data_IF_689477920416
#
_entry.id   IF_689477920416
#
_cell.length_a   1.000
_cell.length_b   1.000
_cell.length_c   1.000
_cell.angle_alpha   90.00
_cell.angle_beta   90.00
_cell.angle_gamma   90.00
#
_symmetry.space_group_name_H-M   'P 1'
#
loop_
_entity.id
_entity.type
_entity.pdbx_description
1 polymer ?
#
# COMPACT_ATOMS: atom_id res chain seq x y z
N UNK A 1 72.03 -66.23 41.18
CA UNK A 1 72.16 -64.96 41.33
C UNK A 1 71.57 -64.12 40.92
N UNK A 2 70.54 -63.44 41.83
CA UNK A 2 69.51 -62.54 41.35
C UNK A 2 70.24 -61.04 41.27
N UNK A 3 69.72 -60.09 40.47
CA UNK A 3 69.24 -58.75 40.22
C UNK A 3 67.45 -58.73 40.47
N UNK A 4 67.29 -57.78 41.71
CA UNK A 4 65.92 -57.45 41.41
C UNK A 4 66.45 -55.78 41.18
N UNK A 5 64.93 -55.51 40.13
CA UNK A 5 64.97 -54.24 39.32
C UNK A 5 64.01 -53.64 40.48
N UNK A 6 64.34 -52.62 41.08
CA UNK A 6 63.18 -50.97 41.58
C UNK A 6 62.38 -50.71 40.41
N UNK A 7 61.24 -50.66 40.54
CA UNK A 7 60.44 -49.78 39.68
C UNK A 7 60.39 -48.20 40.59
N UNK A 8 60.03 -47.48 39.25
CA UNK A 8 60.08 -46.11 39.75
C UNK A 8 58.33 -45.95 39.38
N UNK A 9 57.53 -45.14 40.00
CA UNK A 9 56.02 -45.44 39.78
C UNK A 9 56.31 -43.99 39.42
N UNK A 10 55.88 -43.52 38.42
CA UNK A 10 55.58 -41.74 38.04
C UNK A 10 54.10 -41.43 37.98
N UNK A 11 54.39 -40.81 39.32
CA UNK A 11 52.83 -39.77 39.50
C UNK A 11 52.29 -39.15 37.86
N UNK A 12 52.04 -39.61 37.30
CA UNK A 12 51.23 -38.43 35.76
C UNK A 12 49.93 -37.54 36.83
N UNK A 13 50.07 -36.20 36.70
CA UNK A 13 49.35 -35.42 37.28
C UNK A 13 48.53 -35.07 35.83
N UNK A 14 46.78 -35.37 36.11
CA UNK A 14 46.35 -35.27 34.43
C UNK A 14 45.93 -34.07 34.93
N UNK A 15 46.54 -33.18 34.05
CA UNK A 15 46.06 -31.23 33.88
C UNK A 15 44.72 -31.75 33.12
N UNK A 16 43.68 -31.44 33.89
CA UNK A 16 42.20 -30.95 32.92
C UNK A 16 42.07 -29.93 31.91
N UNK A 17 41.77 -29.88 31.05
CA UNK A 17 41.77 -28.01 30.69
C UNK A 17 40.17 -27.57 30.92
N UNK A 18 40.83 -26.41 31.41
CA UNK A 18 40.04 -25.48 31.69
C UNK A 18 39.31 -24.67 30.51
N UNK A 19 37.72 -25.81 30.32
CA UNK A 19 37.38 -25.17 28.85
C UNK A 19 36.71 -23.39 29.23
N UNK A 20 37.68 -22.84 28.69
CA UNK A 20 36.90 -21.57 28.77
C UNK A 20 35.73 -20.97 28.24
N UNK A 21 34.53 -20.67 28.45
CA UNK A 21 33.36 -20.39 28.10
C UNK A 21 33.61 -19.89 26.18
N UNK A 22 33.04 -20.69 25.41
CA UNK A 22 33.27 -19.91 23.86
C UNK A 22 32.17 -19.48 23.99
N UNK A 23 32.24 -17.85 24.65
CA UNK A 23 31.10 -16.79 23.65
C UNK A 23 31.42 -17.49 22.66
N UNK A 24 30.41 -17.46 21.96
CA UNK A 24 30.18 -17.37 20.79
C UNK A 24 29.69 -15.97 20.21
N UNK A 25 30.77 -15.27 19.49
CA UNK A 25 30.40 -13.80 19.04
C UNK A 25 29.17 -14.24 17.92
N UNK A 26 28.10 -14.34 18.03
CA UNK A 26 26.83 -14.58 17.54
C UNK A 26 26.96 -13.27 17.07
N UNK A 27 26.92 -12.90 15.44
CA UNK A 27 26.59 -12.04 14.92
C UNK A 27 24.99 -11.30 15.02
N UNK A 28 24.76 -10.19 14.49
CA UNK A 28 23.14 -9.29 14.72
C UNK A 28 22.60 -10.57 14.09
N UNK A 29 21.30 -10.50 14.54
CA UNK A 29 20.13 -11.50 14.43
C UNK A 29 19.49 -11.52 12.90
N UNK A 30 19.62 -11.96 12.14
CA UNK A 30 19.07 -11.01 10.40
C UNK A 30 17.35 -11.43 10.62
N UNK A 31 17.28 -10.66 10.29
CA UNK A 31 15.49 -10.22 10.21
C UNK A 31 15.41 -9.76 8.48
N UNK A 32 14.79 -10.72 7.76
CA UNK A 32 15.02 -10.63 6.48
C UNK A 32 13.36 -9.91 6.27
N UNK A 33 13.44 -9.12 5.08
CA UNK A 33 12.38 -8.23 4.59
C UNK A 33 11.86 -8.38 3.23
N UNK A 34 10.86 -9.25 3.12
CA UNK A 34 10.56 -8.82 1.28
C UNK A 34 9.19 -7.32 1.15
N UNK A 35 9.96 -6.83 0.10
CA UNK A 35 9.19 -5.43 -0.24
C UNK A 35 8.95 -5.93 -1.69
N UNK A 36 7.70 -5.05 -2.30
CA UNK A 36 7.03 -4.68 -3.61
C UNK A 36 7.30 -3.42 -4.32
N UNK A 37 8.46 -3.04 -3.56
CA UNK A 37 8.41 -1.08 -3.98
C UNK A 37 9.73 -1.07 -5.15
N UNK A 38 9.34 -0.85 -6.27
CA UNK A 38 10.57 -0.91 -7.19
C UNK A 38 11.23 0.78 -7.16
N UNK A 39 12.28 0.83 -7.85
CA UNK A 39 13.06 1.96 -8.13
C UNK A 39 12.26 3.36 -8.06
N UNK A 40 12.49 4.48 -7.34
CA UNK A 40 13.43 4.79 -6.35
C UNK A 40 12.69 4.38 -5.21
N UNK A 41 11.67 4.01 -4.72
CA UNK A 41 11.15 3.48 -3.32
C UNK A 41 11.67 2.38 -3.08
N UNK A 42 11.85 1.60 -3.43
CA UNK A 42 13.03 0.51 -2.91
C UNK A 42 14.31 0.82 -2.19
N UNK A 43 15.08 1.99 -3.14
CA UNK A 43 15.98 2.17 -2.85
C UNK A 43 16.04 3.15 -1.22
N UNK A 44 14.65 3.92 -1.23
CA UNK A 44 14.71 4.49 0.24
C UNK A 44 14.26 3.91 1.26
N UNK A 45 13.66 2.79 0.85
CA UNK A 45 13.46 1.38 1.94
C UNK A 45 14.57 1.36 2.61
N UNK A 46 15.08 0.69 1.80
CA UNK A 46 16.43 -0.16 1.67
C UNK A 46 17.52 0.99 2.75
N UNK A 47 17.63 2.31 2.11
CA UNK A 47 18.47 3.48 3.20
C UNK A 47 17.85 3.45 4.54
N UNK A 48 16.34 2.95 4.64
CA UNK A 48 15.79 3.25 6.36
C UNK A 48 15.93 2.15 6.67
N UNK A 49 16.34 0.75 6.29
CA UNK A 49 16.68 -0.45 6.81
C UNK A 49 17.58 0.01 7.18
N UNK A 50 18.75 -0.17 6.58
CA UNK A 50 20.31 0.60 6.64
C UNK A 50 20.88 1.59 7.88
N UNK A 51 20.05 2.88 7.75
CA UNK A 51 19.61 3.21 9.12
C UNK A 51 19.72 2.69 10.58
N UNK A 52 18.45 1.76 10.32
CA UNK A 52 18.21 1.42 11.33
C UNK A 52 19.64 0.27 12.11
N UNK A 53 19.95 -0.51 10.72
CA UNK A 53 20.91 -1.50 11.31
C UNK A 53 22.32 -0.59 11.97
N UNK A 54 22.31 0.87 11.36
CA UNK A 54 23.39 1.53 11.93
C UNK A 54 22.99 2.05 13.17
N UNK A 55 22.03 1.99 13.34
CA UNK A 55 21.77 2.83 15.00
C UNK A 55 21.65 1.46 16.10
N UNK A 56 21.94 0.34 16.05
CA UNK A 56 22.13 -0.73 16.68
C UNK A 56 22.96 -1.88 16.36
N UNK A 57 23.62 -3.03 16.91
CA UNK A 57 23.86 -3.81 16.98
C UNK A 57 23.54 -5.24 17.18
N UNK A 58 22.24 -5.25 17.66
CA UNK A 58 21.75 -6.65 17.95
C UNK A 58 20.90 -7.39 16.56
N UNK A 59 20.53 -6.32 15.99
CA UNK A 59 19.72 -7.19 14.86
C UNK A 59 20.34 -6.25 13.51
N UNK A 60 20.18 -7.24 12.37
CA UNK A 60 20.24 -6.93 10.81
C UNK A 60 18.54 -7.12 9.82
N UNK A 61 18.58 -6.11 9.75
CA UNK A 61 17.43 -6.19 8.26
C UNK A 61 17.76 -5.71 7.14
N UNK A 62 17.62 -7.02 6.98
CA UNK A 62 18.14 -7.58 5.00
C UNK A 62 16.60 -7.00 4.06
N UNK A 63 16.29 -6.32 3.42
CA UNK A 63 15.34 -5.84 2.72
C UNK A 63 15.68 -6.81 1.31
N UNK A 64 14.68 -6.89 0.69
CA UNK A 64 14.48 -8.10 -0.76
C UNK A 64 13.93 -7.50 -1.77
N UNK A 65 13.81 -6.74 -2.73
CA UNK A 65 12.68 -6.56 -3.25
C UNK A 65 12.11 -8.33 -4.19
N UNK A 66 10.81 -8.04 -4.36
CA UNK A 66 10.43 -9.39 -5.18
C UNK A 66 9.51 -9.33 -6.28
N UNK A 67 9.23 -8.30 -6.79
CA UNK A 67 8.76 -7.81 -7.74
C UNK A 67 7.73 -7.00 -7.07
N UNK A 68 6.52 -6.62 -8.36
CA UNK A 68 5.32 -5.65 -7.71
C UNK A 68 4.59 -6.59 -6.48
N UNK A 69 3.58 -5.65 -5.82
CA UNK A 69 2.83 -6.35 -4.72
C UNK A 69 2.46 -7.43 -5.08
N UNK A 70 1.57 -7.98 -6.06
CA UNK A 70 0.59 -9.19 -6.26
C UNK A 70 2.12 -10.03 -6.30
N UNK A 71 3.01 -9.82 -7.15
CA UNK A 71 4.37 -10.73 -6.86
C UNK A 71 5.34 -11.07 -5.59
N UNK A 72 5.06 -10.25 -4.68
CA UNK A 72 5.56 -10.24 -2.99
C UNK A 72 4.34 -11.04 -3.02
N UNK A 73 3.60 -11.20 -2.66
CA UNK A 73 2.19 -11.84 -1.95
C UNK A 73 2.14 -13.24 -2.37
N UNK A 74 2.23 -13.24 -3.63
CA UNK A 74 2.76 -14.85 -4.07
C UNK A 74 3.83 -15.41 -3.69
N UNK A 75 4.91 -14.99 -3.68
CA UNK A 75 6.04 -15.35 -3.29
C UNK A 75 5.96 -15.67 -1.61
N UNK A 76 5.08 -14.68 -0.86
CA UNK A 76 5.27 -15.03 0.34
C UNK A 76 4.57 -15.96 0.99
N UNK A 77 3.21 -16.45 0.16
CA UNK A 77 2.50 -17.51 0.31
C UNK A 77 3.24 -18.89 -0.35
N UNK A 78 3.92 -19.12 -1.28
CA UNK A 78 4.79 -19.81 -1.53
C UNK A 78 6.16 -20.20 0.04
N UNK A 79 6.79 -19.20 0.37
CA UNK A 79 7.90 -19.06 1.18
C UNK A 79 7.10 -19.67 2.82
N UNK A 80 5.98 -19.03 2.98
CA UNK A 80 5.24 -20.14 4.16
C UNK A 80 4.87 -21.70 4.30
N UNK A 81 4.42 -22.08 2.90
CA UNK A 81 4.18 -23.33 2.58
C UNK A 81 5.18 -24.38 2.30
N UNK A 82 6.74 -23.43 1.99
CA UNK A 82 7.76 -24.43 2.19
C UNK A 82 8.86 -23.84 3.65
N UNK A 83 8.08 -23.61 4.66
CA UNK A 83 9.17 -22.95 5.65
C UNK A 83 10.08 -22.22 5.74
N UNK A 84 10.17 -21.18 4.59
CA UNK A 84 11.39 -20.20 3.92
C UNK A 84 10.45 -18.33 4.22
N UNK A 85 9.37 -18.45 4.62
CA UNK A 85 8.80 -17.29 4.41
C UNK A 85 9.93 -16.35 5.47
N UNK A 86 9.67 -14.99 4.88
CA UNK A 86 10.31 -13.78 5.69
C UNK A 86 9.96 -13.53 6.99
N UNK A 87 10.54 -12.72 7.69
CA UNK A 87 10.27 -12.09 9.28
C UNK A 87 9.28 -10.89 8.86
N UNK A 88 9.55 -10.43 7.85
CA UNK A 88 8.97 -9.37 7.51
C UNK A 88 8.55 -9.25 5.99
N UNK A 89 6.99 -9.03 5.46
CA UNK A 89 6.27 -8.94 4.30
C UNK A 89 5.56 -7.53 3.99
N UNK A 90 6.15 -7.17 3.27
CA UNK A 90 5.44 -5.71 2.83
C UNK A 90 4.07 -6.24 1.76
N UNK A 91 3.07 -5.93 2.59
CA UNK A 91 1.76 -6.43 1.77
C UNK A 91 0.77 -4.97 1.72
N UNK A 92 0.36 -4.94 0.62
CA UNK A 92 -0.93 -3.86 0.05
C UNK A 92 -1.83 -4.26 0.14
N UNK A 93 -2.66 -2.79 0.44
CA UNK A 93 -3.94 -2.48 1.32
C UNK A 93 -4.94 -4.25 0.68
N UNK A 94 -4.78 -4.17 -0.61
CA UNK A 94 -5.77 -5.26 -1.15
C UNK A 94 -5.97 -6.75 -0.55
N UNK A 95 -4.28 -7.19 -0.32
CA UNK A 95 -4.07 -8.37 0.79
C UNK A 95 -4.65 -8.43 1.93
N UNK A 96 -5.08 -7.11 2.61
CA UNK A 96 -5.44 -6.88 3.81
C UNK A 96 -6.34 -8.19 4.61
N UNK A 97 -7.50 -8.55 3.72
CA UNK A 97 -8.48 -9.80 4.47
C UNK A 97 -7.96 -10.56 4.17
N UNK A 98 -6.91 -10.99 3.13
CA UNK A 98 -6.41 -12.33 2.88
C UNK A 98 -5.09 -12.91 3.83
N UNK A 99 -4.64 -12.09 4.71
CA UNK A 99 -3.41 -11.39 5.67
C UNK A 99 -4.16 -11.89 6.79
N UNK A 100 -5.47 -11.00 7.20
CA UNK A 100 -5.85 -11.03 8.32
C UNK A 100 -6.76 -12.72 8.47
N UNK A 101 -7.44 -13.20 7.25
CA UNK A 101 -7.41 -14.72 7.63
C UNK A 101 -6.28 -16.03 7.58
N UNK A 102 -5.51 -15.34 7.55
CA UNK A 102 -3.84 -16.43 6.88
C UNK A 102 -3.32 -17.26 8.31
N UNK A 103 -4.41 -17.07 9.56
CA UNK A 103 -4.45 -17.55 10.73
C UNK A 103 -2.57 -18.07 11.56
N UNK A 104 -2.32 -18.62 11.06
CA UNK A 104 -1.11 -19.42 11.58
C UNK A 104 0.27 -18.63 10.69
N UNK A 105 0.15 -17.87 9.31
CA UNK A 105 0.98 -17.47 8.43
C UNK A 105 1.88 -16.38 9.15
N UNK A 106 0.88 -15.41 9.82
CA UNK A 106 1.33 -14.22 10.40
C UNK A 106 1.09 -14.22 12.06
N UNK A 107 1.81 -13.39 12.35
CA UNK A 107 2.31 -13.13 14.10
C UNK A 107 1.31 -11.60 13.90
N UNK A 108 0.25 -11.86 14.80
CA UNK A 108 -0.52 -10.04 14.71
C UNK A 108 0.46 -9.44 15.00
N UNK A 109 0.37 -7.92 15.25
CA UNK A 109 1.09 -6.86 15.21
C UNK A 109 0.67 -6.17 17.62
N UNK A 110 -0.37 -6.39 17.76
CA UNK A 110 -0.86 -6.56 18.95
C UNK A 110 0.01 -7.52 19.74
N UNK A 111 -0.25 -8.71 19.33
CA UNK A 111 0.49 -10.06 20.35
C UNK A 111 2.13 -10.00 20.20
N UNK A 112 2.87 -9.54 18.86
CA UNK A 112 4.42 -9.08 18.90
C UNK A 112 4.54 -8.32 20.17
N UNK A 113 3.72 -6.93 19.90
CA UNK A 113 4.42 -5.61 20.78
C UNK A 113 3.88 -6.04 22.42
N UNK A 114 3.18 -6.90 22.62
CA UNK A 114 2.73 -7.70 24.04
C UNK A 114 3.99 -8.41 24.55
N UNK A 115 4.45 -9.56 23.59
CA UNK A 115 5.54 -10.40 24.25
C UNK A 115 6.94 -10.30 24.12
N UNK A 116 7.24 -9.34 23.09
CA UNK A 116 8.20 -7.92 23.35
C UNK A 116 8.78 -6.78 24.00
N UNK A 117 7.48 -6.75 24.83
CA UNK A 117 7.28 -5.45 25.76
C UNK A 117 7.98 -3.98 24.64
N UNK A 118 7.71 -3.90 23.49
CA UNK A 118 8.37 -3.12 22.77
C UNK A 118 6.44 -2.26 22.39
N UNK A 119 6.82 -0.51 22.43
CA UNK A 119 5.66 0.37 22.32
C UNK A 119 5.70 0.49 21.30
N UNK A 120 4.28 1.49 20.53
CA UNK A 120 4.00 2.08 19.56
C UNK A 120 2.77 2.76 20.05
N UNK A 121 2.72 3.81 19.68
CA UNK A 121 1.79 4.78 19.93
C UNK A 121 0.80 4.76 18.97
N UNK A 122 0.04 3.98 18.21
CA UNK A 122 -1.28 4.10 17.31
C UNK A 122 -2.20 5.16 17.92
N UNK A 123 -2.41 5.78 18.18
CA UNK A 123 -3.27 6.90 18.41
C UNK A 123 -2.86 8.42 18.15
N UNK A 124 -1.59 8.54 17.22
CA UNK A 124 -1.14 9.45 16.76
C UNK A 124 -1.57 9.12 15.29
N UNK A 125 -1.49 7.75 14.76
CA UNK A 125 -2.05 7.48 13.69
C UNK A 125 -2.88 8.00 12.92
N UNK A 126 -3.45 8.24 11.82
CA UNK A 126 -4.55 8.99 11.11
C UNK A 126 -5.51 7.64 11.04
N UNK A 127 -6.71 8.52 11.11
CA UNK A 127 -8.01 7.29 11.44
C UNK A 127 -7.77 6.34 10.65
N UNK A 128 -8.22 7.13 9.43
CA UNK A 128 -8.42 6.26 8.19
C UNK A 128 -7.25 4.42 7.89
N UNK A 129 -6.06 5.32 8.42
CA UNK A 129 -4.50 4.40 8.49
C UNK A 129 -4.81 3.14 9.55
N UNK A 130 -4.76 3.89 10.77
CA UNK A 130 -5.43 2.92 12.49
C UNK A 130 -6.24 1.82 11.70
N UNK A 131 -7.81 2.38 11.64
CA UNK A 131 -8.89 1.74 11.50
C UNK A 131 -8.76 0.77 10.59
N UNK A 132 -8.18 0.98 9.42
CA UNK A 132 -8.01 -0.12 8.33
C UNK A 132 -7.41 -1.43 8.51
N UNK A 133 -6.47 -1.15 9.56
CA UNK A 133 -5.26 -2.23 9.76
C UNK A 133 -5.56 -2.91 11.16
N UNK A 134 -6.68 -2.59 11.82
CA UNK A 134 -7.12 -2.90 13.20
C UNK A 134 -8.11 -4.09 13.59
N UNK A 135 -8.39 -4.71 14.31
CA UNK A 135 -9.57 -5.33 14.47
C UNK A 135 -10.80 -4.40 14.59
N UNK A 136 -11.55 -5.13 14.95
CA UNK A 136 -12.88 -4.17 15.39
C UNK A 136 -12.95 -3.71 16.76
N UNK A 137 -12.10 -4.24 17.43
CA UNK A 137 -11.39 -3.38 18.85
C UNK A 137 -10.31 -2.91 19.06
N UNK A 138 -10.16 -2.54 18.06
CA UNK A 138 -8.94 -1.72 17.72
C UNK A 138 -7.29 -2.15 17.85
N UNK A 139 -7.18 -3.73 17.87
CA UNK A 139 -5.77 -4.27 18.01
C UNK A 139 -5.55 -4.02 16.32
N UNK A 140 -4.22 -3.67 16.77
CA UNK A 140 -3.52 -3.46 15.05
C UNK A 140 -3.44 -5.26 14.69
N UNK A 141 -3.05 -5.23 13.79
CA UNK A 141 -2.60 -6.51 12.68
C UNK A 141 -1.57 -6.60 11.96
N UNK A 142 -1.11 -5.30 11.61
CA UNK A 142 0.00 -5.18 10.94
C UNK A 142 0.74 -3.52 11.03
N UNK A 143 1.62 -3.26 10.56
CA UNK A 143 2.79 -2.11 10.94
C UNK A 143 2.02 -1.20 9.56
N UNK A 144 1.74 0.43 9.91
CA UNK A 144 1.18 0.60 8.63
C UNK A 144 2.29 1.68 8.60
N UNK A 145 3.17 1.95 7.07
CA UNK A 145 3.91 2.78 7.07
C UNK A 145 3.71 3.36 5.50
N UNK A 146 3.89 2.58 4.50
CA UNK A 146 3.36 3.70 3.09
C UNK A 146 1.87 3.67 2.46
N UNK A 147 1.45 4.23 3.31
CA UNK A 147 0.39 4.55 3.05
C UNK A 147 0.32 5.65 1.96
N UNK A 148 -0.59 5.58 1.43
CA UNK A 148 -1.35 6.16 0.39
C UNK A 148 -2.65 7.15 -0.12
N UNK A 149 -3.58 7.56 -0.74
CA UNK A 149 -4.91 7.48 -1.11
C UNK A 149 -4.42 7.69 -2.65
N UNK A 150 -5.31 7.88 -3.43
CA UNK A 150 -5.38 8.65 -4.82
C UNK A 150 -6.17 9.74 -5.09
N UNK A 151 -5.08 10.73 -5.99
CA UNK A 151 -5.70 11.86 -6.09
C UNK A 151 -5.25 12.03 -7.62
N UNK A 152 -5.72 13.46 -8.45
CA UNK A 152 -5.38 13.58 -9.39
C UNK A 152 -4.37 14.51 -9.86
N UNK A 153 -3.25 14.33 -10.50
CA UNK A 153 -1.75 15.00 -10.54
C UNK A 153 -2.75 15.43 -12.00
N UNK A 154 -2.26 16.75 -12.73
CA UNK A 154 -2.54 17.32 -13.94
C UNK A 154 -0.97 18.12 -13.95
N UNK A 155 -0.74 18.45 -15.84
CA UNK A 155 0.52 18.76 -16.39
C UNK A 155 0.31 19.95 -16.46
N UNK A 156 0.37 20.85 -15.33
CA UNK A 156 0.39 22.93 -15.43
C UNK A 156 0.79 23.08 -17.37
N UNK A 157 1.61 22.75 -17.98
CA UNK A 157 2.41 23.12 -19.16
C UNK A 157 1.21 22.62 -20.13
N UNK A 158 0.81 21.35 -20.06
CA UNK A 158 -0.27 20.88 -20.81
C UNK A 158 -1.24 22.08 -21.12
N UNK A 159 -1.67 21.93 -19.89
CA UNK A 159 -3.17 23.33 -19.76
C UNK A 159 -2.43 24.45 -20.05
N UNK A 160 -1.55 25.62 -20.38
CA UNK A 160 -1.26 26.29 -20.44
C UNK A 160 -1.75 26.28 -22.34
N UNK A 161 -0.93 25.39 -22.74
CA UNK A 161 -1.02 25.17 -23.98
C UNK A 161 -2.73 24.98 -24.79
N UNK A 162 -3.08 24.35 -23.67
CA UNK A 162 -4.86 24.15 -23.82
C UNK A 162 -5.45 25.22 -23.70
N UNK A 163 -5.01 26.25 -23.13
CA UNK A 163 -6.09 27.64 -22.69
C UNK A 163 -6.51 27.56 -21.00
N UNK A 164 -5.62 26.02 -20.67
CA UNK A 164 -6.73 25.97 -19.51
C UNK A 164 -5.68 26.78 -18.46
N UNK A 165 -6.55 27.50 -17.16
CA UNK A 165 -5.52 27.71 -16.19
C UNK A 165 -4.81 26.75 -15.32
N UNK A 166 -3.46 26.88 -15.24
CA UNK A 166 -2.72 25.74 -14.74
C UNK A 166 -2.71 25.96 -13.06
N UNK A 167 -3.34 26.77 -12.35
CA UNK A 167 -3.65 26.60 -11.09
C UNK A 167 -4.97 26.31 -10.77
N UNK A 168 -6.19 25.75 -11.63
CA UNK A 168 -7.52 25.05 -11.65
C UNK A 168 -7.45 24.33 -11.50
N UNK A 169 -7.51 23.06 -11.06
CA UNK A 169 -7.87 21.82 -11.60
C UNK A 169 -9.41 21.73 -12.17
N UNK A 170 -9.82 20.67 -12.53
CA UNK A 170 -11.12 20.22 -12.54
C UNK A 170 -11.63 19.43 -11.33
N UNK A 171 -12.55 19.78 -10.77
CA UNK A 171 -13.59 19.54 -9.29
C UNK A 171 -14.45 18.22 -9.92
N UNK A 172 -14.85 18.13 -10.42
CA UNK A 172 -16.39 17.35 -11.03
C UNK A 172 -15.90 17.04 -12.35
N UNK A 173 -16.71 15.76 -12.98
CA UNK A 173 -16.95 15.00 -13.64
C UNK A 173 -17.19 16.22 -14.96
N UNK A 174 -18.29 16.66 -14.64
CA UNK A 174 -18.50 17.56 -16.13
C UNK A 174 -17.44 18.77 -16.89
N UNK A 175 -16.73 18.87 -15.43
CA UNK A 175 -14.94 20.03 -15.33
C UNK A 175 -14.25 19.23 -16.35
N UNK A 176 -14.41 17.92 -15.50
CA UNK A 176 -13.43 17.20 -15.83
C UNK A 176 -13.31 16.69 -17.62
N UNK A 177 -14.15 16.24 -17.89
CA UNK A 177 -14.64 15.96 -19.76
C UNK A 177 -14.46 18.00 -20.20
N UNK A 178 -14.57 18.77 -19.58
CA UNK A 178 -14.95 19.49 -20.71
C UNK A 178 -12.96 20.12 -20.85
N UNK A 179 -12.36 19.81 -19.40
CA UNK A 179 -10.74 20.39 -19.36
C UNK A 179 -10.09 19.50 -20.74
N UNK A 180 -10.37 18.16 -20.59
CA UNK A 180 -10.08 16.52 -21.68
C UNK A 180 -10.06 16.93 -22.73
N UNK A 181 -11.51 17.68 -23.78
CA UNK A 181 -11.54 18.25 -24.81
C UNK A 181 -10.77 19.33 -24.78
N UNK A 182 -10.45 20.43 -24.15
CA UNK A 182 -9.88 21.06 -24.43
C UNK A 182 -8.00 20.91 -24.67
N UNK A 183 -7.80 20.06 -23.58
CA UNK A 183 -6.23 19.73 -23.85
C UNK A 183 -6.09 18.58 -25.23
N UNK A 184 -6.92 17.55 -25.86
CA UNK A 184 -6.88 17.24 -27.04
C UNK A 184 -7.24 18.10 -28.28
N UNK A 185 -7.76 18.92 -27.68
CA UNK A 185 -7.91 20.26 -29.13
C UNK A 185 -6.57 21.16 -29.10
N UNK A 186 -5.79 20.99 -27.84
CA UNK A 186 -4.13 21.86 -27.53
C UNK A 186 -3.01 20.97 -28.24
N UNK A 187 -3.81 19.64 -28.27
CA UNK A 187 -2.19 18.80 -28.68
C UNK A 187 -1.66 18.04 -28.18
N UNK A 188 -2.46 17.64 -27.05
CA UNK A 188 -1.99 16.57 -26.32
C UNK A 188 -3.12 15.25 -26.28
N UNK A 189 -2.04 13.94 -26.55
CA UNK A 189 -2.16 12.75 -27.03
C UNK A 189 -3.14 12.22 -26.11
N UNK A 190 -2.67 12.29 -25.28
CA UNK A 190 -3.33 11.38 -24.10
C UNK A 190 -3.85 12.61 -23.00
N UNK A 191 -5.23 13.23 -23.00
CA UNK A 191 -5.64 13.93 -21.93
C UNK A 191 -5.82 13.62 -20.73
N UNK A 192 -6.48 12.08 -20.67
CA UNK A 192 -6.59 11.69 -19.13
C UNK A 192 -6.31 10.42 -19.03
N UNK A 193 -5.67 10.07 -18.63
CA UNK A 193 -5.27 8.41 -17.96
C UNK A 193 -5.17 8.37 -17.13
N UNK A 194 -5.15 6.77 -16.53
CA UNK A 194 -4.98 6.71 -15.46
C UNK A 194 -3.97 5.15 -14.50
N UNK A 195 -3.62 5.38 -13.33
CA UNK A 195 -2.55 4.38 -12.77
C UNK A 195 -3.70 3.35 -11.88
N UNK A 196 -3.56 2.47 -11.11
CA UNK A 196 -4.40 1.49 -10.69
C UNK A 196 -5.74 1.35 -10.79
N UNK A 197 -6.46 0.92 -11.85
CA UNK A 197 -7.75 1.55 -12.53
C UNK A 197 -8.71 1.26 -11.42
N UNK A 198 -8.22 -0.21 -11.12
CA UNK A 198 -9.67 -0.74 -10.63
C UNK A 198 -9.66 0.38 -9.10
N UNK A 199 -8.76 0.37 -8.10
CA UNK A 199 -8.69 1.32 -7.16
C UNK A 199 -9.01 2.90 -7.18
N UNK A 200 -8.35 3.26 -8.45
CA UNK A 200 -8.78 4.84 -8.71
C UNK A 200 -10.67 4.99 -9.52
N UNK A 201 -10.78 4.33 -10.17
CA UNK A 201 -11.60 4.39 -10.75
C UNK A 201 -13.19 3.39 -10.51
N UNK A 202 -12.52 2.46 -9.70
CA UNK A 202 -13.90 1.88 -8.87
C UNK A 202 -14.27 2.18 -7.19
N UNK A 203 -13.53 1.97 -6.72
CA UNK A 203 -13.23 1.82 -5.31
C UNK A 203 -13.47 3.38 -4.39
N UNK A 204 -12.36 4.03 -5.24
CA UNK A 204 -12.05 5.93 -4.69
C UNK A 204 -13.99 6.61 -5.15
N UNK A 205 -14.11 6.09 -6.62
CA UNK A 205 -15.40 6.67 -6.73
C UNK A 205 -16.77 6.34 -5.68
N UNK A 206 -16.60 4.55 -5.99
CA UNK A 206 -17.43 4.72 -4.68
C UNK A 206 -17.84 5.17 -3.66
N UNK A 207 -16.37 5.22 -2.59
CA UNK A 207 -15.91 5.47 -1.61
C UNK A 207 -16.48 7.18 -1.79
N UNK A 208 -16.03 8.15 -2.32
CA UNK A 208 -16.41 9.35 -2.27
C UNK A 208 -17.81 9.35 -2.54
N UNK A 209 -19.09 9.18 -3.07
CA UNK A 209 -20.05 9.23 -3.37
C UNK A 209 -20.71 8.11 -2.18
N UNK A 210 -20.23 7.81 -1.14
CA UNK A 210 -21.03 6.84 -0.07
C UNK A 210 -21.69 5.58 -0.68
N UNK A 211 -20.92 5.35 -1.75
CA UNK A 211 -22.16 3.87 -2.25
C UNK A 211 -21.01 2.88 -1.62
N UNK A 212 -21.45 1.83 -1.49
CA UNK A 212 -20.79 0.68 -1.03
C UNK A 212 -20.47 -0.20 -1.73
N UNK A 213 -19.34 -0.69 -2.14
CA UNK A 213 -18.47 -1.50 -3.14
C UNK A 213 -18.80 -3.25 -2.64
N UNK A 214 -18.98 -3.39 -1.41
CA UNK A 214 -19.49 -4.90 -0.91
C UNK A 214 -20.64 -4.44 0.22
N UNK A 215 -21.11 -5.41 0.08
CA UNK A 215 -22.17 -5.67 1.93
C UNK A 215 -21.11 -5.62 3.01
N UNK A 216 -21.83 -5.61 3.95
CA UNK A 216 -21.07 -5.59 5.20
C UNK A 216 -20.19 -4.82 5.53
N UNK A 217 -20.21 -3.31 5.07
CA UNK A 217 -19.01 -2.60 5.24
C UNK A 217 -18.05 -2.60 4.52
N UNK A 218 -18.26 -3.33 2.90
CA UNK A 218 -17.54 -3.27 2.15
C UNK A 218 -16.50 -4.93 2.95
N UNK A 219 -17.09 -5.43 3.39
CA UNK A 219 -16.25 -6.87 3.84
C UNK A 219 -15.58 -6.68 5.20
N UNK A 220 -16.07 -5.53 6.10
CA UNK A 220 -15.34 -5.73 7.38
C UNK A 220 -16.47 -5.91 8.55
N UNK A 221 -17.65 -6.14 7.97
CA UNK A 221 -18.22 -7.33 9.18
C UNK A 221 -18.79 -8.91 8.60
N UNK A 222 -17.66 -9.65 8.06
CA UNK A 222 -17.75 -10.56 7.95
C UNK A 222 -17.05 -11.31 6.60
N UNK A 223 -16.74 -12.62 6.27
CA UNK A 223 -16.31 -13.59 5.04
C UNK A 223 -17.53 -13.63 4.34
N UNK A 224 -18.52 -13.30 4.28
CA UNK A 224 -19.74 -13.70 3.33
C UNK A 224 -20.70 -12.22 2.62
N UNK A 225 -19.86 -11.21 2.54
CA UNK A 225 -20.01 -10.31 1.99
C UNK A 225 -20.17 -10.68 0.33
N UNK A 226 -21.03 -9.36 0.06
CA UNK A 226 -21.29 -9.90 -1.32
C UNK A 226 -21.32 -8.23 -2.64
N UNK A 227 -20.50 -8.40 -3.49
CA UNK A 227 -19.99 -7.11 -4.38
C UNK A 227 -21.65 -6.88 -5.17
N UNK A 228 -21.45 -5.23 -4.93
CA UNK A 228 -21.93 -4.39 -5.35
C UNK A 228 -21.93 -2.89 -6.72
N UNK A 229 -21.10 -3.43 -7.29
CA UNK A 229 -20.15 -2.93 -8.06
C UNK A 229 -21.01 -2.81 -9.38
N UNK A 230 -22.22 -3.09 -9.28
CA UNK A 230 -22.81 -3.00 -10.44
C UNK A 230 -24.51 -1.86 -10.03
N UNK A 231 -23.90 -1.52 -9.10
CA UNK A 231 -25.05 0.02 -9.04
C UNK A 231 -25.04 1.03 -9.77
N UNK A 232 -26.05 1.67 -10.23
CA UNK A 232 -26.17 2.62 -11.29
C UNK A 232 -24.87 3.64 -11.29
N UNK A 233 -24.12 4.21 -10.15
CA UNK A 233 -23.18 5.04 -9.88
C UNK A 233 -22.05 4.63 -11.52
N UNK A 234 -21.57 3.37 -10.94
CA UNK A 234 -20.52 2.77 -11.09
C UNK A 234 -20.97 2.16 -12.91
N UNK A 235 -22.01 1.79 -13.28
CA UNK A 235 -22.62 1.45 -14.65
C UNK A 235 -22.59 3.30 -15.47
N UNK A 236 -22.98 4.43 -14.88
CA UNK A 236 -22.83 6.04 -15.17
C UNK A 236 -21.30 5.58 -15.29
N UNK A 237 -20.14 5.65 -14.44
CA UNK A 237 -19.33 5.91 -14.46
C UNK A 237 -18.28 5.26 -15.48
N UNK A 238 -18.67 4.40 -15.74
CA UNK A 238 -17.72 3.57 -17.01
C UNK A 238 -17.93 3.77 -17.91
N UNK A 239 -19.51 3.68 -18.38
CA UNK A 239 -20.05 4.17 -19.69
C UNK A 239 -19.41 5.87 -19.83
N UNK A 240 -19.31 6.77 -18.53
CA UNK A 240 -18.29 8.22 -18.81
C UNK A 240 -16.92 7.65 -19.43
N UNK A 241 -16.24 6.63 -19.02
CA UNK A 241 -14.62 6.29 -19.43
C UNK A 241 -14.87 5.70 -20.59
N UNK A 242 -15.23 5.20 -21.01
CA UNK A 242 -16.04 4.33 -22.16
C UNK A 242 -16.50 5.87 -23.76
N UNK A 243 -16.98 6.82 -23.12
CA UNK A 243 -17.23 7.70 -24.19
C UNK A 243 -16.07 8.39 -24.12
N UNK A 244 -15.78 8.65 -23.32
CA UNK A 244 -14.21 9.63 -23.06
C UNK A 244 -13.42 8.92 -24.06
N UNK A 245 -13.01 7.28 -23.81
CA UNK A 245 -11.89 6.70 -24.95
C UNK A 245 -12.54 6.44 -26.44
N UNK A 246 -14.00 6.54 -26.60
CA UNK A 246 -14.17 6.90 -28.27
C UNK A 246 -13.63 8.13 -28.57
N UNK A 247 -13.94 9.13 -28.11
CA UNK A 247 -13.72 10.99 -28.25
C UNK A 247 -12.12 10.81 -27.99
N UNK A 248 -11.46 10.08 -27.88
CA UNK A 248 -9.98 10.23 -27.59
C UNK A 248 -9.75 11.13 -26.44
N UNK A 249 -10.24 11.35 -25.40
CA UNK A 249 -9.90 12.47 -24.12
C UNK A 249 -9.66 11.32 -22.64
N UNK A 250 -10.21 10.00 -23.09
CA UNK A 250 -9.13 9.22 -22.06
C UNK A 250 -8.76 7.89 -22.38
N UNK A 251 -7.35 7.45 -22.07
CA UNK A 251 -6.50 5.98 -22.48
C UNK A 251 -6.26 5.69 -21.28
N UNK A 252 -6.99 4.14 -21.54
CA UNK A 252 -6.01 3.30 -20.65
C UNK A 252 -4.80 3.09 -20.10
N UNK A 253 -4.40 3.17 -19.59
CA UNK A 253 -2.85 3.44 -19.64
C UNK A 253 -2.08 1.71 -19.01
N UNK A 254 -2.99 0.75 -18.83
CA UNK A 254 -3.00 -0.65 -18.31
C UNK A 254 -3.13 -0.78 -16.79
N UNK A 255 -2.58 -2.18 -16.37
CA UNK A 255 -3.35 -2.62 -15.38
C UNK A 255 -2.19 -1.76 -13.79
N UNK A 256 -2.19 -2.08 -12.87
CA UNK A 256 -1.55 -1.47 -12.03
C UNK A 256 -1.05 -0.29 -12.42
N UNK A 257 0.28 0.22 -11.95
CA UNK A 257 1.26 1.51 -11.72
C UNK A 257 1.26 1.62 -13.91
N UNK A 258 1.05 0.91 -14.52
CA UNK A 258 1.19 1.36 -15.59
C UNK A 258 1.22 2.56 -16.69
N UNK A 259 -0.12 2.83 -15.99
CA UNK A 259 -0.32 4.18 -16.92
C UNK A 259 0.76 5.63 -16.20
N UNK A 260 1.39 5.50 -15.15
CA UNK A 260 2.31 6.71 -14.47
C UNK A 260 3.33 6.67 -15.42
N UNK A 261 3.92 6.11 -16.61
CA UNK A 261 4.88 6.39 -17.60
C UNK A 261 3.80 7.10 -17.98
N UNK A 262 3.05 7.26 -19.35
CA UNK A 262 2.06 8.53 -19.55
C UNK A 262 2.11 9.87 -19.12
N UNK A 263 2.19 9.45 -17.93
CA UNK A 263 1.93 11.12 -17.44
C UNK A 263 3.96 11.73 -16.98
N UNK A 264 3.96 10.42 -16.67
CA UNK A 264 5.86 11.07 -16.19
C UNK A 264 6.65 11.39 -17.66
N UNK A 265 6.43 10.80 -18.33
CA UNK A 265 6.94 11.20 -20.07
C UNK A 265 6.48 13.03 -20.31
N UNK A 266 5.42 13.28 -19.78
CA UNK A 266 4.84 14.33 -20.09
C UNK A 266 3.56 14.00 -21.63
N UNK A 267 2.98 12.79 -21.97
CA UNK A 267 2.38 12.63 -22.82
C UNK A 267 1.13 12.63 -22.17
N UNK A 268 0.95 12.83 -21.51
CA UNK A 268 -0.92 12.88 -20.30
C UNK A 268 -0.89 14.20 -19.71
N UNK A 269 -1.90 14.26 -19.59
CA UNK A 269 -2.52 16.06 -19.52
C UNK A 269 -3.28 15.87 -18.05
N UNK A 270 -3.75 14.58 -18.03
CA UNK A 270 -4.07 14.50 -16.62
C UNK A 270 -4.23 13.14 -16.30
N UNK A 271 -3.93 12.42 -14.73
CA UNK A 271 -3.92 11.38 -14.13
C UNK A 271 -4.01 10.65 -12.90
N UNK A 272 -5.41 9.98 -12.85
CA UNK A 272 -5.58 9.27 -11.98
C UNK A 272 -4.68 8.59 -10.92
N UNK A 273 -3.97 8.81 -10.10
CA UNK A 273 -2.48 8.07 -9.64
C UNK A 273 -2.58 7.82 -8.15
N UNK A 274 -1.66 6.90 -7.45
CA UNK A 274 -1.31 7.05 -6.36
C UNK A 274 -0.66 8.52 -5.72
N UNK A 275 -1.08 8.85 -4.28
CA UNK A 275 0.08 9.99 -3.85
C UNK A 275 1.30 9.61 -3.96
N UNK A 276 1.77 8.83 -3.73
CA UNK A 276 3.10 7.84 -3.95
C UNK A 276 3.85 8.02 -5.03
N UNK A 277 3.18 8.48 -6.35
CA UNK A 277 3.91 8.80 -7.49
C UNK A 277 4.68 9.70 -7.58
N UNK A 278 4.21 10.80 -6.55
CA UNK A 278 4.71 12.10 -6.60
C UNK A 278 6.00 12.49 -7.01
N UNK A 279 6.35 11.42 -6.31
CA UNK A 279 8.04 11.26 -5.95
C UNK A 279 9.05 11.02 -7.17
N UNK A 280 8.25 10.46 -8.41
CA UNK A 280 8.45 9.84 -9.72
C UNK A 280 8.13 11.20 -10.70
N UNK A 281 7.06 11.56 -10.65
CA UNK A 281 6.62 12.87 -11.49
C UNK A 281 6.95 13.73 -11.45
N UNK A 282 8.07 14.22 -9.82
CA UNK A 282 8.60 15.16 -9.72
C UNK A 282 9.86 15.06 -10.41
N UNK A 283 10.57 14.05 -10.31
CA UNK A 283 11.84 13.82 -10.98
C UNK A 283 11.48 13.84 -12.75
N UNK A 284 10.87 12.89 -13.26
CA UNK A 284 10.44 12.27 -14.77
C UNK A 284 9.01 13.45 -15.49
N UNK A 285 8.76 14.10 -14.87
CA UNK A 285 7.78 15.04 -15.69
C UNK A 285 8.72 16.34 -16.47
N UNK A 286 8.56 16.60 -17.63
CA UNK A 286 9.08 17.80 -18.27
C UNK A 286 8.62 19.05 -17.74
N UNK A 287 9.86 19.92 -17.07
CA UNK A 287 9.44 20.54 -16.48
C UNK A 287 9.67 20.53 -14.83
N UNK A 288 9.54 19.56 -14.35
CA UNK A 288 9.59 18.80 -13.08
C UNK A 288 8.29 19.28 -11.57
N UNK A 289 8.90 19.80 -10.71
CA UNK A 289 7.79 20.35 -9.73
C UNK A 289 6.85 21.29 -10.13
N UNK A 290 7.43 22.24 -11.20
CA UNK A 290 6.77 23.73 -11.74
C UNK A 290 6.06 23.20 -12.22
N UNK A 291 5.81 22.37 -13.31
CA UNK A 291 5.13 21.63 -14.10
C UNK A 291 3.98 21.17 -13.40
N UNK A 292 4.30 20.39 -12.70
CA UNK A 292 3.04 19.69 -11.51
C UNK A 292 2.63 19.74 -10.61
N UNK A 293 1.03 19.69 -11.03
CA UNK A 293 0.05 20.31 -10.11
C UNK A 293 -0.73 19.00 -9.60
N UNK A 294 -1.07 19.05 -8.70
CA UNK A 294 -2.14 18.27 -7.79
C UNK A 294 -3.23 18.69 -7.22
N UNK A 295 -4.80 17.66 -7.67
CA UNK A 295 -5.99 18.12 -6.77
C UNK A 295 -6.49 16.76 -6.32
N UNK A 296 -7.34 17.07 -5.67
CA UNK A 296 -8.58 15.83 -5.16
C UNK A 296 -9.48 15.42 -6.09
N UNK A 297 -9.48 14.45 -6.22
CA UNK A 297 -10.50 13.46 -7.26
C UNK A 297 -11.84 14.07 -7.25
N UNK A 298 -11.84 14.33 -8.66
CA UNK A 298 -13.21 14.72 -8.91
C UNK A 298 -14.62 13.74 -8.65
N UNK A 299 -15.74 14.75 -8.46
CA UNK A 299 -17.17 13.90 -8.12
C UNK A 299 -18.13 13.89 -8.73
N UNK A 300 -19.06 13.38 -9.08
CA UNK A 300 -20.53 13.84 -9.58
C UNK A 300 -21.36 14.24 -8.77
N UNK A 301 -20.88 16.03 -8.95
CA UNK A 301 -21.96 16.90 -8.12
C UNK A 301 -23.48 16.70 -8.06
N UNK A 302 -24.11 15.88 -8.96
CA UNK A 302 -25.65 15.80 -9.06
C UNK A 302 -25.66 14.15 -7.96
N UNK A 303 -24.92 13.83 -7.45
CA UNK A 303 -25.20 12.79 -6.37
C UNK A 303 -25.03 13.20 -5.22
N UNK A 304 -26.25 13.03 -4.42
CA UNK A 304 -26.56 13.34 -2.92
C UNK A 304 -25.27 12.77 -2.23
N UNK A 305 -25.20 14.15 -1.15
CA UNK A 305 -23.93 13.57 -0.15
C UNK A 305 -22.75 13.59 -0.27
N UNK A 306 -22.62 13.56 -1.41
CA UNK A 306 -20.84 13.93 -2.23
C UNK A 306 -20.18 15.23 -2.21
N UNK A 307 -19.19 15.10 -2.42
CA UNK A 307 -18.11 14.61 -2.06
C UNK A 307 -17.51 13.80 -0.39
N UNK A 308 -17.22 12.84 -0.49
CA UNK A 308 -17.11 12.05 1.47
C UNK A 308 -15.47 12.25 1.35
N UNK A 309 -15.15 11.41 2.01
CA UNK A 309 -13.56 11.04 1.83
C UNK A 309 -12.91 9.86 1.54
N UNK A 310 -11.86 10.05 1.16
CA UNK A 310 -11.24 9.13 0.38
C UNK A 310 -10.84 7.56 1.11
N UNK A 311 -10.34 6.61 0.91
CA UNK A 311 -9.68 5.31 1.05
C UNK A 311 -8.63 5.55 1.10
N UNK A 312 -8.07 5.11 2.00
CA UNK A 312 -6.59 4.72 1.53
C UNK A 312 -6.04 3.16 0.46
N UNK A 313 -4.87 3.56 0.76
CA UNK A 313 -4.18 2.63 -0.47
C UNK A 313 -2.60 2.32 -0.06
N UNK A 314 -1.74 2.21 -0.70
CA UNK A 314 -0.35 1.63 -0.47
C UNK A 314 -0.22 0.55 0.40
N UNK A 315 0.89 0.47 1.16
CA UNK A 315 0.78 -0.93 1.89
C UNK A 315 0.97 -0.85 3.60
N UNK A 316 1.31 -2.38 4.85
CA UNK A 316 1.53 -2.43 5.21
C UNK A 316 2.17 -3.67 5.50
N UNK A 317 3.29 -3.48 6.70
CA UNK A 317 4.21 -4.31 7.07
C UNK A 317 3.79 -6.02 8.40
N UNK A 318 4.25 -6.84 7.14
CA UNK A 318 3.24 -7.99 8.36
C UNK A 318 4.41 -9.08 9.19
N UNK A 319 3.95 -9.17 10.51
CA UNK A 319 5.38 -10.15 10.64
C UNK A 319 4.93 -11.59 10.79
N UNK A 320 6.17 -12.32 9.91
CA UNK A 320 5.41 -13.31 9.56
C UNK A 320 5.92 -15.08 9.77
N UNK A 321 5.00 -15.92 10.61
CA UNK A 321 6.11 -16.99 11.09
C UNK A 321 6.62 -17.91 9.82
N UNK A 322 7.73 -18.69 10.13
CA UNK A 322 8.85 -19.29 9.51
C UNK A 322 7.74 -19.82 8.34
N UNK A 323 6.54 -20.82 8.89
CA UNK A 323 6.09 -22.09 8.15
C UNK A 323 4.81 -22.68 8.68
N UNK A 324 3.89 -23.31 8.68
CA UNK A 324 2.96 -24.10 8.90
C UNK A 324 3.09 -24.77 9.82
N UNK A 325 4.46 -25.12 10.57
CA UNK A 325 4.65 -25.63 12.01
C UNK A 325 5.56 -24.97 12.92
N UNK A 326 6.37 -23.89 11.67
CA UNK A 326 7.83 -23.06 12.54
C UNK A 326 7.43 -21.73 12.46
N UNK A 327 7.84 -21.39 14.17
CA UNK A 327 7.44 -19.70 14.84
C UNK A 327 8.64 -19.32 14.19
N UNK A 328 8.74 -18.24 14.71
CA UNK A 328 10.18 -17.28 14.80
C UNK A 328 10.62 -17.10 16.67
N UNK A 329 11.71 -17.27 16.52
CA UNK A 329 12.48 -17.35 18.10
C UNK A 329 11.98 -15.95 18.95
N UNK A 330 11.99 -15.84 20.37
CA UNK A 330 11.84 -14.28 20.92
C UNK A 330 12.48 -13.46 20.72
N UNK A 331 13.93 -13.89 20.25
CA UNK A 331 14.99 -12.37 19.79
C UNK A 331 14.66 -12.16 18.09
N UNK A 332 13.99 -13.29 17.42
CA UNK A 332 13.76 -12.71 16.06
C UNK A 332 12.58 -11.86 15.90
N UNK A 333 11.57 -12.01 17.33
CA UNK A 333 10.31 -11.47 16.89
C UNK A 333 10.97 -9.80 17.66
N UNK A 334 11.56 -9.83 18.81
CA UNK A 334 12.40 -8.71 19.12
C UNK A 334 12.97 -7.78 18.30
N UNK A 335 13.36 -8.43 17.23
CA UNK A 335 13.99 -7.68 16.39
C UNK A 335 12.86 -6.95 14.82
N UNK A 336 11.81 -7.68 15.19
CA UNK A 336 10.84 -7.36 13.88
C UNK A 336 10.26 -6.18 14.73
N UNK A 337 10.02 -6.54 15.77
CA UNK A 337 9.24 -5.17 16.69
C UNK A 337 9.72 -3.87 16.78
N UNK A 338 11.41 -3.95 17.26
CA UNK A 338 12.24 -2.99 17.08
C UNK A 338 12.21 -2.61 16.01
N UNK A 339 12.36 -2.91 14.95
CA UNK A 339 12.42 -2.35 13.42
C UNK A 339 11.02 -1.41 12.89
N UNK A 340 9.66 -2.39 13.96
CA UNK A 340 8.71 -1.63 13.68
C UNK A 340 8.07 -0.03 14.61
N UNK A 341 9.27 -0.49 15.80
CA UNK A 341 9.34 0.32 16.66
C UNK A 341 10.24 1.71 16.19
N UNK A 342 11.05 1.54 15.25
CA UNK A 342 12.17 2.66 14.42
C UNK A 342 11.45 3.24 13.43
N UNK A 343 10.74 2.47 12.49
CA UNK A 343 9.45 2.99 11.72
C UNK A 343 8.53 3.79 11.54
N UNK A 344 7.99 3.86 13.29
CA UNK A 344 7.00 4.60 14.20
C UNK A 344 7.33 6.09 14.40
N UNK A 345 8.97 5.77 14.64
CA UNK A 345 9.66 7.26 14.61
C UNK A 345 9.20 8.64 13.90
N UNK A 346 8.51 9.42 14.74
CA UNK A 346 8.06 10.83 13.63
C UNK A 346 8.87 11.31 12.62
N UNK A 347 10.09 11.45 12.69
CA UNK A 347 11.66 11.66 11.77
C UNK A 347 11.25 11.08 10.57
N UNK A 348 11.38 9.58 10.60
CA UNK A 348 11.51 8.26 9.88
C UNK A 348 9.95 8.63 8.88
N UNK A 349 9.14 8.65 9.56
CA UNK A 349 7.55 9.14 8.99
C UNK A 349 7.55 10.36 8.14
N UNK A 350 7.89 11.59 8.80
CA UNK A 350 8.26 12.57 8.06
C UNK A 350 8.96 12.47 6.69
N UNK A 351 10.41 11.89 7.16
CA UNK A 351 11.38 11.88 5.77
C UNK A 351 10.78 11.49 4.26
N UNK A 352 10.14 9.96 5.23
CA UNK A 352 9.37 9.18 4.01
C UNK A 352 8.28 9.98 3.31
N UNK A 353 7.42 10.15 4.09
CA UNK A 353 6.49 11.45 3.15
C UNK A 353 7.13 12.36 2.39
N UNK A 354 8.02 13.53 2.86
CA UNK A 354 8.65 14.23 1.86
C UNK A 354 9.45 13.54 0.46
N UNK A 355 9.71 12.32 1.01
CA UNK A 355 10.83 12.39 -0.43
C UNK A 355 9.93 11.19 -1.30
N UNK A 356 8.79 11.43 -1.15
CA UNK A 356 7.80 10.18 -1.69
C UNK A 356 6.64 10.81 -2.23
N UNK A 357 5.91 10.83 -1.03
CA UNK A 357 4.45 11.41 -1.34
C UNK A 357 3.70 10.46 -0.89
N UNK A 358 4.06 9.28 -0.38
CA UNK A 358 3.18 8.87 0.51
C UNK A 358 2.61 9.67 1.80
N UNK A 359 1.56 9.18 2.72
CA UNK A 359 0.93 9.49 3.53
C UNK A 359 2.22 9.67 4.88
N UNK A 360 2.05 11.12 5.95
CA UNK A 360 2.48 10.71 6.90
C UNK A 360 1.56 10.47 7.67
N UNK A 361 1.93 8.82 8.07
CA UNK A 361 0.82 8.32 8.68
C UNK A 361 0.68 8.68 9.78
N UNK A 362 1.25 9.50 10.51
CA UNK A 362 1.12 10.09 12.11
C UNK A 362 0.68 11.37 11.60
N UNK A 363 -0.41 12.08 12.76
CA UNK A 363 -0.06 13.64 13.20
C UNK A 363 1.04 14.09 14.05
N UNK A 364 1.77 13.72 14.32
CA UNK A 364 3.54 14.09 14.70
C UNK A 364 3.83 14.45 13.25
N UNK A 365 4.15 13.96 12.08
CA UNK A 365 4.93 13.69 11.47
C UNK A 365 4.47 14.63 10.57
N UNK A 366 2.96 14.58 9.84
CA UNK A 366 2.18 15.69 9.72
C UNK A 366 2.73 17.21 10.41
N UNK A 367 2.72 17.60 11.36
CA UNK A 367 2.59 18.81 12.06
C UNK A 367 4.01 18.85 11.82
N UNK A 368 5.51 18.03 12.29
CA UNK A 368 6.41 18.30 11.98
C UNK A 368 6.59 18.86 10.23
N UNK A 369 6.21 18.56 9.56
CA UNK A 369 6.77 18.75 8.22
C UNK A 369 5.66 20.12 8.00
N UNK A 370 4.36 20.25 7.98
CA UNK A 370 4.16 21.63 7.85
C UNK A 370 4.64 22.76 8.68
N UNK A 371 5.24 22.40 9.44
CA UNK A 371 6.40 23.43 10.61
C UNK A 371 7.65 23.75 9.96
N UNK A 372 7.90 22.87 9.11
CA UNK A 372 9.03 23.37 8.12
C UNK A 372 8.45 24.23 7.03
N UNK A 373 7.64 24.52 6.58
CA UNK A 373 7.16 24.86 5.62
C UNK A 373 7.36 24.40 3.88
N UNK A 374 7.15 22.92 4.53
CA UNK A 374 7.67 22.05 3.15
C UNK A 374 6.62 22.12 1.71
N UNK A 375 5.07 22.60 2.55
CA UNK A 375 3.60 22.25 1.87
C UNK A 375 3.71 23.63 1.18
N UNK A 376 4.26 24.87 1.70
CA UNK A 376 4.42 26.32 1.14
C UNK A 376 5.28 25.98 0.02
N UNK A 377 6.40 25.38 0.07
CA UNK A 377 7.54 24.96 -0.68
C UNK A 377 7.08 24.10 -2.21
N UNK A 378 6.47 22.94 -1.61
CA UNK A 378 5.59 22.04 -2.26
C UNK A 378 4.35 22.21 -2.85
N UNK A 379 3.59 23.24 -3.26
CA UNK A 379 2.35 23.09 -3.43
C UNK A 379 1.26 22.09 -3.77
N UNK A 380 0.37 21.37 -3.47
CA UNK A 380 -0.08 20.30 -3.27
C UNK A 380 0.13 18.90 -3.00
N UNK A 381 1.06 19.14 -2.14
CA UNK A 381 2.09 17.69 -1.50
C UNK A 381 0.96 17.26 -0.38
N UNK A 382 -0.06 18.35 -0.05
CA UNK A 382 -0.88 17.70 1.52
C UNK A 382 -2.15 17.85 0.54
N UNK A 383 -2.75 17.78 -0.52
CA UNK A 383 -3.55 17.54 -1.46
C UNK A 383 -4.32 15.69 -0.58
N UNK A 384 -3.06 15.05 -0.59
CA UNK A 384 -3.54 13.39 0.02
C UNK A 384 -4.55 13.53 1.29
N UNK A 385 -3.90 14.24 2.26
CA UNK A 385 -4.47 14.68 3.57
C UNK A 385 -5.50 15.40 3.67
N UNK A 386 -5.15 16.23 2.94
CA UNK A 386 -7.28 17.24 2.97
C UNK A 386 -7.71 16.80 2.26
N UNK A 387 -7.70 15.31 1.38
CA UNK A 387 -8.90 14.82 0.33
C UNK A 387 -9.22 13.41 1.79
N UNK A 388 -8.28 12.77 2.52
CA UNK A 388 -8.45 12.14 3.30
C UNK A 388 -9.60 12.85 4.60
N UNK A 389 -8.95 13.91 4.64
CA UNK A 389 -9.68 14.65 5.95
C UNK A 389 -11.05 15.11 5.60
N UNK A 390 -11.42 15.26 4.82
CA UNK A 390 -12.83 16.01 4.72
C UNK A 390 -13.63 15.77 4.99
N UNK A 391 -14.73 16.60 5.14
CA UNK A 391 -15.59 16.16 6.27
C UNK A 391 -15.46 16.22 7.47
N UNK A 392 -13.89 16.46 8.29
CA UNK A 392 -13.65 15.56 9.30
C UNK A 392 -12.86 14.13 9.21
N UNK A 393 -12.77 13.78 8.76
CA UNK A 393 -11.93 12.51 8.55
C UNK A 393 -13.14 11.26 9.01
N UNK A 394 -14.24 12.01 8.98
CA UNK A 394 -15.18 10.74 9.56
C UNK A 394 -15.27 9.55 8.10
N UNK A 395 -15.10 8.76 8.83
CA UNK A 395 -15.37 7.47 8.12
C UNK A 395 -16.82 6.66 7.83
N UNK A 396 -17.37 6.52 6.92
CA UNK A 396 -18.66 5.44 6.74
C UNK A 396 -18.12 4.23 6.60
N UNK A 397 -19.06 3.06 6.75
CA UNK A 397 -19.14 1.73 6.18
C UNK A 397 -18.35 1.85 4.57
N UNK A 398 -18.67 2.78 4.13
CA UNK A 398 -18.20 2.61 2.54
C UNK A 398 -17.03 3.63 2.16
N UNK A 399 -16.66 3.97 3.15
CA UNK A 399 -15.80 5.26 2.81
C UNK A 399 -14.37 4.94 3.76
N UNK A 400 -14.24 4.01 4.62
CA UNK A 400 -13.68 2.94 5.53
C UNK A 400 -12.80 2.17 4.90
N UNK A 401 -12.56 1.95 3.75
CA UNK A 401 -11.80 0.89 2.88
C UNK A 401 -12.49 -0.16 2.43
N UNK A 402 -11.60 -1.34 1.70
CA UNK A 402 -12.22 -2.47 1.28
C UNK A 402 -11.83 -3.84 2.11
N UNK A 403 -12.32 -4.88 2.86
CA UNK A 403 -11.70 -5.68 3.68
C UNK A 403 -12.31 -7.20 3.18
N UNK A 404 -11.73 -7.58 1.42
CA UNK A 404 -12.70 -8.53 1.38
C UNK A 404 -11.55 -9.79 1.00
N UNK A 405 -11.63 -10.75 1.11
CA UNK A 405 -10.87 -11.86 1.04
C UNK A 405 -10.80 -11.90 -0.43
N UNK A 406 -9.74 -12.70 -0.50
CA UNK A 406 -9.37 -13.08 -2.41
C UNK A 406 -9.49 -11.46 -3.10
N UNK A 407 -9.55 -10.54 -2.53
CA UNK A 407 -9.74 -9.32 -3.26
C UNK A 407 -8.77 -8.80 -4.49
N UNK A 408 -7.31 -9.82 -4.86
CA UNK A 408 -6.54 -9.51 -5.37
C UNK A 408 -6.89 -10.15 -6.90
N UNK A 409 -7.53 -11.21 -6.55
CA UNK A 409 -8.29 -12.02 -8.02
C UNK A 409 -9.71 -11.17 -8.15
N UNK A 410 -10.40 -10.75 -7.59
CA UNK A 410 -11.51 -10.13 -8.24
C UNK A 410 -11.23 -8.42 -8.22
N UNK A 411 -10.61 -7.87 -7.92
CA UNK A 411 -9.61 -6.90 -8.69
C UNK A 411 -9.20 -7.40 -9.98
N UNK A 412 -8.68 -8.24 -10.92
CA UNK A 412 -8.20 -8.83 -11.97
C UNK A 412 -9.63 -8.98 -12.03
N UNK A 413 -10.48 -9.60 -12.07
CA UNK A 413 -11.96 -9.54 -12.60
C UNK A 413 -12.43 -8.67 -13.15
N UNK A 414 -12.52 -7.82 -11.89
CA UNK A 414 -12.92 -6.13 -12.53
C UNK A 414 -11.98 -5.49 -13.33
N UNK A 415 -10.87 -5.66 -13.91
CA UNK A 415 -9.68 -5.00 -14.71
C UNK A 415 -10.02 -5.82 -16.19
N UNK A 416 -10.26 -6.70 -16.10
CA UNK A 416 -10.34 -7.87 -17.24
C UNK A 416 -11.95 -7.55 -17.82
N UNK A 417 -12.85 -7.43 -16.97
CA UNK A 417 -14.33 -6.53 -17.57
C UNK A 417 -14.23 -5.12 -17.78
N UNK A 418 -13.74 -4.60 -17.19
CA UNK A 418 -13.47 -3.35 -17.81
C UNK A 418 -12.67 -2.77 -18.86
N UNK A 419 -11.48 -3.54 -19.38
CA UNK A 419 -11.22 -3.30 -20.52
C UNK A 419 -11.78 -4.25 -22.07
N UNK A 420 -12.36 -5.07 -21.50
CA UNK A 420 -13.11 -5.75 -22.68
C UNK A 420 -14.59 -4.31 -23.05
N UNK A 421 -14.80 -3.68 -21.67
CA UNK A 421 -16.45 -3.00 -22.37
C UNK A 421 -15.19 -1.44 -22.89
N UNK A 422 -14.23 -1.18 -22.16
CA UNK A 422 -13.46 -0.04 -22.99
C UNK A 422 -12.88 -0.46 -23.89
N UNK A 423 -12.77 -1.63 -24.64
CA UNK A 423 -12.72 -2.36 -25.98
C UNK A 423 -13.94 -1.85 -27.09
N UNK A 424 -15.09 -2.15 -26.09
CA UNK A 424 -16.77 -1.96 -27.29
C UNK A 424 -16.96 -3.40 -27.27
N UNK A 425 -15.90 -4.65 -26.63
CA UNK A 425 -16.53 -5.87 -26.32
C UNK A 425 -17.90 -5.82 -25.56
N UNK A 426 -18.41 -5.35 -24.71
CA UNK A 426 -19.74 -5.31 -24.38
C UNK A 426 -19.77 -4.01 -23.39
N UNK A 427 -21.17 -3.67 -23.31
CA UNK A 427 -21.76 -2.60 -22.28
C UNK A 427 -21.11 -2.50 -20.91
N UNK A 428 -21.38 -1.27 -20.04
CA UNK A 428 -21.03 -0.78 -19.18
C UNK A 428 -21.51 -1.64 -17.92
N UNK A 429 -22.74 -1.76 -18.43
CA UNK A 429 -23.61 -2.54 -17.26
C UNK A 429 -23.52 -4.01 -17.57
N UNK A 430 -23.43 -5.22 -18.87
CA UNK A 430 -23.09 -6.22 -18.52
C UNK A 430 -21.47 -6.72 -18.24
N UNK A 431 -20.37 -5.29 -17.97
CA UNK A 431 -18.79 -5.51 -17.29
C UNK A 431 -19.53 -5.57 -15.82
N UNK A 432 -20.40 -4.92 -15.06
CA UNK A 432 -20.30 -4.83 -13.91
C UNK A 432 -21.27 -5.98 -13.34
N UNK A 433 -22.17 -6.31 -14.23
CA UNK A 433 -22.77 -7.82 -13.82
C UNK A 433 -21.61 -8.97 -13.33
N UNK A 434 -21.23 -8.95 -15.02
CA UNK A 434 -19.95 -10.03 -14.51
C UNK A 434 -18.92 -10.15 -13.58
N UNK A 435 -18.60 -8.56 -13.19
CA UNK A 435 -17.56 -8.54 -12.15
C UNK A 435 -18.16 -8.65 -10.74
N UNK A 436 -19.64 -8.77 -10.61
CA UNK A 436 -20.08 -9.12 -9.67
C UNK A 436 -20.45 -10.99 -9.52
N UNK A 437 -20.91 -11.75 -10.59
CA UNK A 437 -21.37 -13.00 -10.44
C UNK A 437 -19.89 -13.56 -10.52
N UNK A 438 -18.90 -13.30 -10.96
CA UNK A 438 -17.33 -13.79 -11.10
C UNK A 438 -16.92 -13.48 -9.81
N UNK A 439 -16.82 -12.02 -9.28
CA UNK A 439 -15.90 -12.23 -7.67
C UNK A 439 -16.78 -12.97 -6.64
N UNK A 440 -18.22 -12.92 -6.59
CA UNK A 440 -18.83 -13.14 -5.83
C UNK A 440 -18.21 -14.92 -5.65
N UNK A 441 -18.05 -15.45 -6.62
CA UNK A 441 -17.14 -16.92 -6.82
C UNK A 441 -16.01 -17.11 -6.12
N UNK A 442 -15.46 -15.99 -6.33
CA UNK A 442 -14.03 -15.87 -5.41
C UNK A 442 -14.50 -15.31 -3.77
N UNK A 443 -15.37 -14.71 -3.46
CA UNK A 443 -15.80 -14.58 -1.76
C UNK A 443 -16.17 -15.80 -1.37
N UNK A 444 -17.23 -16.34 -1.87
CA UNK A 444 -17.53 -18.22 -1.40
C UNK A 444 -16.63 -19.12 -1.21
N UNK A 445 -15.46 -18.90 -2.31
CA UNK A 445 -14.67 -19.83 -2.32
C UNK A 445 -13.72 -19.80 -1.28
N UNK A 446 -13.43 -17.97 -0.98
CA UNK A 446 -12.72 -17.66 0.09
C UNK A 446 -13.23 -17.98 1.75
N UNK A 447 -14.70 -17.58 1.86
CA UNK A 447 -15.36 -17.74 3.16
C UNK A 447 -15.24 -19.41 3.06
N UNK A 448 -15.64 -20.27 2.36
CA UNK A 448 -15.36 -21.77 2.60
C UNK A 448 -14.50 -22.17 3.22
N UNK A 449 -13.28 -21.59 2.60
CA UNK A 449 -11.57 -21.80 3.12
C UNK A 449 -11.40 -21.35 4.17
N UNK A 450 -11.99 -20.43 4.76
CA UNK A 450 -11.72 -19.79 5.63
C UNK A 450 -12.77 -19.06 7.29
N UNK A 451 -13.45 -20.21 7.16
CA UNK A 451 -14.28 -20.71 7.79
C UNK A 451 -14.14 -21.52 8.52
N UNK A 452 -13.28 -21.52 10.11
CA UNK A 452 -12.68 -22.39 10.95
C UNK A 452 -13.57 -22.21 12.31
#
# INVERSE_FOLDING_TARGET
MLRRSLGQVALAAAAAPIAAPAFAQSGPIEISFWHGLAQPLGGLLEEIAAEFNASQTRFRVVSSFRGCYPKTMVAAIAGFRSATAPHIVQMFEVGTGTMMAAGRAIKPLHELLRETGVTINFDDYLPAVRGYYSLADGRMMAMPFNSSTAIMFYNKDAFRRAGLNPDQAPTNWTEMRAAATRLRAGGIETPVTTAWPTWTQVEQMLAIHNTPLATLDNGFGGLNAELQVNNPLMVRHLNTLMEMGREGTFRWGGRDGAGDALFANGSSGMIFASSGARARFVRELPGGAANLGAAMLPFYNDVGGAPINSIIGGAAFWAMNRGPNATRSADENRGIAEFFAFLAQTRVVANWHTATGFLPVTRAAFEQVRATGFYTQNPGADIPIQQLLRGGGQMTGNSRGIRLGGFVEIRTIMQEEMERALQGQQTAEAAMNSSVTRGNVVLRNFERTNRG
#
